data_IF_716086106226
#
_entry.id   IF_716086106226
#
_cell.length_a   1.000
_cell.length_b   1.000
_cell.length_c   1.000
_cell.angle_alpha   90.00
_cell.angle_beta   90.00
_cell.angle_gamma   90.00
#
_symmetry.space_group_name_H-M   'P 1'
#
loop_
_entity.id
_entity.type
_entity.pdbx_description
1 polymer ?
#
# COMPACT_ATOMS: atom_id res chain seq x y z
N UNK A 1 44.70 4.94 3.33
CA UNK A 1 45.14 4.62 1.75
C UNK A 1 44.01 4.80 1.18
N UNK A 2 43.76 5.45 -0.43
CA UNK A 2 43.36 5.60 -1.43
C UNK A 2 41.51 4.85 -1.57
N UNK A 3 40.60 5.59 -1.93
CA UNK A 3 39.95 5.88 -2.97
C UNK A 3 40.84 5.66 -4.11
N UNK A 4 39.93 5.22 -5.25
CA UNK A 4 39.40 6.08 -5.90
C UNK A 4 38.07 4.81 -6.76
N UNK A 5 36.90 6.17 -6.72
CA UNK A 5 36.40 6.47 -7.87
C UNK A 5 35.31 5.45 -8.52
N UNK A 6 33.70 6.14 -9.30
CA UNK A 6 33.66 6.15 -10.40
C UNK A 6 33.20 5.19 -11.19
N UNK A 7 31.83 4.19 -11.15
CA UNK A 7 31.49 4.13 -12.29
C UNK A 7 30.09 4.29 -12.21
N UNK A 8 29.41 5.15 -12.68
CA UNK A 8 27.78 5.55 -12.78
C UNK A 8 27.37 4.30 -13.30
N UNK A 9 25.79 3.77 -12.84
CA UNK A 9 24.58 3.15 -13.33
C UNK A 9 23.25 4.14 -13.09
N UNK A 10 23.28 4.56 -13.79
CA UNK A 10 22.15 5.62 -14.26
C UNK A 10 21.10 4.71 -14.93
N UNK A 11 20.42 4.44 -14.22
CA UNK A 11 18.66 3.47 -14.93
C UNK A 11 17.79 3.94 -14.84
N UNK A 12 18.03 4.90 -16.22
CA UNK A 12 16.46 5.20 -16.21
C UNK A 12 15.59 5.42 -15.97
N UNK A 13 14.72 6.72 -15.68
CA UNK A 13 13.16 6.80 -15.32
C UNK A 13 12.26 6.19 -16.29
N UNK A 14 11.61 5.11 -16.52
CA UNK A 14 10.88 5.38 -17.59
C UNK A 14 9.90 6.72 -17.74
N UNK A 15 9.56 7.50 -18.25
CA UNK A 15 8.84 8.61 -18.84
C UNK A 15 7.83 8.27 -19.02
N UNK A 16 7.18 7.89 -17.65
CA UNK A 16 5.76 8.45 -18.02
C UNK A 16 5.40 9.04 -19.03
N UNK A 17 5.36 8.97 -19.85
CA UNK A 17 4.91 10.02 -21.19
C UNK A 17 3.04 10.05 -20.99
N UNK A 18 2.61 11.47 -20.82
CA UNK A 18 1.49 11.53 -21.03
C UNK A 18 0.83 11.51 -22.04
N UNK A 19 1.18 10.67 -22.73
CA UNK A 19 0.07 10.71 -23.98
C UNK A 19 -1.37 10.80 -24.08
N UNK A 20 -1.80 11.88 -24.01
CA UNK A 20 -3.41 11.98 -24.41
C UNK A 20 -2.45 12.35 -25.89
N UNK A 21 -3.23 10.43 -26.25
CA UNK A 21 -3.54 10.26 -27.54
C UNK A 21 -5.10 10.49 -27.86
N UNK A 22 -5.29 10.95 -28.63
CA UNK A 22 -6.79 10.95 -28.83
C UNK A 22 -6.87 9.63 -30.19
N UNK A 23 -7.28 8.90 -30.06
CA UNK A 23 -7.16 7.57 -30.87
C UNK A 23 -8.81 7.60 -30.79
N UNK A 24 -9.29 8.40 -32.02
CA UNK A 24 -10.38 7.72 -32.71
C UNK A 24 -10.15 6.71 -33.63
N UNK A 25 -11.26 5.46 -32.73
CA UNK A 25 -11.12 4.34 -33.52
C UNK A 25 -12.40 4.03 -33.76
N UNK A 26 -13.34 4.70 -34.98
CA UNK A 26 -14.40 4.06 -35.15
C UNK A 26 -15.08 2.37 -35.07
N UNK A 27 -15.83 2.17 -34.34
CA UNK A 27 -15.85 0.46 -34.24
C UNK A 27 -17.55 0.81 -33.75
N UNK A 28 -18.13 0.48 -34.28
CA UNK A 28 -19.86 0.62 -34.45
C UNK A 28 -20.03 -0.46 -33.33
N UNK A 29 -19.76 0.14 -31.90
CA UNK A 29 -20.89 -0.30 -30.35
C UNK A 29 -22.12 0.32 -30.80
N UNK A 30 -23.06 -0.20 -31.10
CA UNK A 30 -24.57 0.00 -31.02
C UNK A 30 -24.83 0.50 -29.51
N UNK A 31 -25.51 1.62 -29.75
CA UNK A 31 -25.76 2.42 -28.54
C UNK A 31 -26.38 1.89 -27.32
N UNK A 32 -26.18 0.66 -27.00
CA UNK A 32 -26.61 -0.27 -25.96
C UNK A 32 -25.44 -0.69 -25.17
N UNK A 33 -24.29 -0.38 -25.70
CA UNK A 33 -23.41 -0.95 -25.04
C UNK A 33 -22.83 0.35 -23.99
N UNK A 34 -22.94 1.21 -23.73
CA UNK A 34 -22.21 2.52 -23.60
C UNK A 34 -23.23 2.97 -22.10
N UNK A 35 -24.19 2.60 -21.91
CA UNK A 35 -25.20 2.71 -20.93
C UNK A 35 -24.74 1.28 -19.81
N UNK A 36 -24.36 0.34 -20.35
CA UNK A 36 -24.16 -1.02 -19.27
C UNK A 36 -22.66 -0.72 -18.42
N UNK A 37 -21.88 -0.02 -19.06
CA UNK A 37 -20.22 0.37 -18.99
C UNK A 37 -20.47 1.39 -17.79
N UNK A 38 -21.63 2.73 -17.62
CA UNK A 38 -21.89 3.43 -16.98
C UNK A 38 -22.97 2.81 -16.15
N UNK A 39 -22.74 1.74 -15.62
CA UNK A 39 -22.95 1.30 -13.73
C UNK A 39 -22.29 1.54 -13.10
N UNK A 40 -22.48 3.22 -12.65
CA UNK A 40 -21.64 3.92 -11.35
C UNK A 40 -20.84 3.04 -10.67
N UNK A 41 -19.59 3.31 -10.44
CA UNK A 41 -19.03 2.89 -9.37
C UNK A 41 -18.96 3.57 -8.28
N UNK A 42 -20.88 2.76 -8.01
CA UNK A 42 -21.43 2.67 -6.32
C UNK A 42 -21.05 1.47 -5.76
N UNK A 43 -20.20 1.60 -4.38
CA UNK A 43 -19.94 0.71 -3.54
C UNK A 43 -21.42 -0.17 -3.68
N UNK A 44 -20.82 -1.77 -3.75
CA UNK A 44 -22.25 -2.57 -3.25
C UNK A 44 -23.08 -2.37 -2.12
N UNK A 45 -22.30 -1.85 -1.10
CA UNK A 45 -22.76 -1.81 0.08
C UNK A 45 -22.49 -0.03 0.26
N UNK A 46 -22.95 0.65 1.12
CA UNK A 46 -22.58 1.87 2.15
C UNK A 46 -21.44 1.36 2.69
N UNK A 47 -20.31 2.34 2.25
CA UNK A 47 -19.08 2.01 2.96
C UNK A 47 -19.37 3.05 4.39
N UNK A 48 -18.37 2.64 5.41
CA UNK A 48 -18.34 3.18 6.83
C UNK A 48 -17.81 4.36 6.61
N UNK A 49 -18.24 5.96 7.64
CA UNK A 49 -18.44 7.18 7.33
C UNK A 49 -16.83 7.38 7.07
N UNK A 50 -15.84 6.79 7.65
CA UNK A 50 -14.68 6.77 7.28
C UNK A 50 -13.50 5.96 6.29
N UNK A 51 -14.40 5.27 5.76
CA UNK A 51 -13.83 4.79 4.59
C UNK A 51 -14.40 5.40 3.13
N UNK A 52 -13.57 5.57 1.75
CA UNK A 52 -14.23 5.36 0.33
C UNK A 52 -14.57 4.32 -0.23
N UNK A 53 -15.59 5.02 -1.33
CA UNK A 53 -15.58 3.77 -2.75
C UNK A 53 -14.74 3.70 -3.55
N UNK A 54 -13.97 2.55 -3.64
CA UNK A 54 -12.56 2.57 -5.43
C UNK A 54 -12.83 1.62 -5.53
N UNK A 55 -13.22 1.44 -6.91
CA UNK A 55 -13.62 0.42 -7.71
C UNK A 55 -14.65 -0.73 -7.20
N UNK A 56 -15.38 -0.32 -7.16
CA UNK A 56 -16.85 -0.81 -5.56
C UNK A 56 -16.28 -1.85 -4.56
N UNK A 57 -15.53 -1.31 -3.90
CA UNK A 57 -14.57 -1.50 -2.81
C UNK A 57 -14.58 -1.10 -2.05
N UNK A 58 -14.84 -0.94 -0.30
CA UNK A 58 -14.88 -0.02 0.45
C UNK A 58 -13.36 0.12 1.03
N UNK A 59 -12.88 1.20 1.08
CA UNK A 59 -11.61 1.34 1.67
C UNK A 59 -11.64 2.13 2.78
N UNK A 60 -10.59 1.99 3.96
CA UNK A 60 -10.76 3.28 4.95
C UNK A 60 -9.58 4.04 4.59
N UNK A 61 -9.78 5.39 4.99
CA UNK A 61 -9.49 6.56 4.58
C UNK A 61 -8.35 6.52 5.18
N UNK A 62 -7.09 6.80 4.88
CA UNK A 62 -5.81 7.21 5.21
C UNK A 62 -5.41 5.83 6.89
N UNK A 63 -4.96 6.67 7.74
CA UNK A 63 -4.74 6.34 9.14
C UNK A 63 -5.91 5.61 10.00
N UNK A 64 -7.11 5.20 8.73
CA UNK A 64 -8.07 4.22 9.22
C UNK A 64 -7.30 2.90 8.85
N UNK A 65 -7.87 1.63 9.68
CA UNK A 65 -7.47 0.10 9.72
C UNK A 65 -8.95 -0.24 9.93
N UNK A 66 -9.31 -1.43 9.07
CA UNK A 66 -10.45 -2.76 9.12
C UNK A 66 -11.39 -2.52 8.25
N UNK A 67 -12.68 -2.80 7.87
CA UNK A 67 -13.57 -3.76 7.03
C UNK A 67 -13.95 -2.92 5.56
N UNK A 68 -13.55 -1.60 5.97
CA UNK A 68 -14.20 -0.12 4.98
C UNK A 68 -15.47 -0.28 4.92
N UNK A 69 -16.31 -1.34 5.54
CA UNK A 69 -17.95 -1.28 5.12
C UNK A 69 -18.77 -1.12 6.72
N UNK A 70 -18.32 -1.37 8.28
CA UNK A 70 -18.92 -1.62 9.32
C UNK A 70 -17.57 -0.66 10.34
N UNK A 71 -16.73 -1.12 10.38
CA UNK A 71 -15.00 -0.55 10.87
C UNK A 71 -14.04 0.27 10.36
N UNK A 72 -13.73 1.61 10.58
CA UNK A 72 -12.63 1.51 10.16
C UNK A 72 -12.24 2.34 11.71
N UNK A 73 -11.02 1.91 12.20
CA UNK A 73 -10.90 2.27 13.52
C UNK A 73 -9.81 3.46 13.02
N UNK A 74 -9.17 4.01 14.11
CA UNK A 74 -7.86 5.03 14.05
C UNK A 74 -7.02 3.91 13.81
N UNK A 75 -5.63 3.97 13.22
CA UNK A 75 -4.54 3.35 14.01
C UNK A 75 -3.82 3.55 14.89
N UNK A 76 -3.28 3.28 15.46
CA UNK A 76 -2.01 3.68 16.79
C UNK A 76 -0.74 3.86 15.92
N UNK A 77 -0.43 5.14 15.93
CA UNK A 77 1.12 5.31 15.39
C UNK A 77 1.76 4.61 16.56
N UNK A 78 2.73 3.62 15.63
CA UNK A 78 3.88 3.00 16.72
C UNK A 78 4.80 4.26 16.75
N UNK A 79 5.36 3.66 17.61
CA UNK A 79 6.02 5.66 18.15
C UNK A 79 7.77 4.18 18.23
N UNK A 80 8.95 5.27 17.71
CA UNK A 80 9.93 4.92 17.33
C UNK A 80 10.38 4.38 19.07
N UNK A 81 10.92 3.43 19.31
CA UNK A 81 11.59 3.45 20.95
C UNK A 81 12.72 3.20 21.20
N UNK A 82 13.97 3.06 20.20
CA UNK A 82 15.32 2.96 20.16
C UNK A 82 15.54 1.94 19.03
N UNK A 83 17.47 1.68 19.03
CA UNK A 83 17.42 1.22 18.46
C UNK A 83 18.34 -0.22 19.58
N UNK A 84 18.18 -1.86 19.56
CA UNK A 84 18.44 -2.52 20.59
C UNK A 84 19.50 -3.34 19.65
N UNK A 85 20.39 -3.64 20.67
CA UNK A 85 21.37 -4.55 19.87
C UNK A 85 20.84 -6.36 19.91
N UNK A 86 20.98 -6.87 19.29
CA UNK A 86 20.01 -8.39 18.64
C UNK A 86 21.40 -8.96 18.95
N UNK A 87 21.51 -10.39 19.83
CA UNK A 87 22.27 -11.07 19.85
C UNK A 87 21.74 -12.85 19.41
N UNK A 88 22.45 -13.70 19.74
CA UNK A 88 22.03 -15.36 19.08
C UNK A 88 20.57 -15.76 20.03
N UNK A 89 20.03 -14.74 20.93
CA UNK A 89 18.65 -14.86 21.53
C UNK A 89 18.37 -13.94 21.31
N UNK A 90 16.95 -13.84 20.38
CA UNK A 90 16.90 -12.57 19.36
C UNK A 90 15.39 -11.91 20.40
N UNK A 91 15.75 -11.04 20.75
CA UNK A 91 15.45 -9.78 21.70
C UNK A 91 13.80 -10.10 21.07
N UNK A 92 13.30 -10.02 19.91
CA UNK A 92 11.84 -10.58 19.71
C UNK A 92 11.66 -11.76 19.06
N UNK A 93 11.87 -12.86 19.62
CA UNK A 93 11.65 -14.26 19.27
C UNK A 93 10.45 -15.05 18.21
N UNK A 94 9.37 -14.20 18.50
CA UNK A 94 8.36 -14.90 18.51
C UNK A 94 8.08 -14.61 16.57
N UNK A 95 8.31 -14.21 15.54
CA UNK A 95 8.29 -13.90 14.26
C UNK A 95 9.08 -13.45 13.69
N UNK A 96 8.83 -13.93 12.52
CA UNK A 96 10.00 -12.93 11.59
C UNK A 96 8.80 -12.67 10.30
N UNK A 97 9.45 -11.74 9.22
CA UNK A 97 8.73 -11.19 8.40
C UNK A 97 10.31 -11.33 7.46
N UNK A 98 10.68 -11.68 6.48
CA UNK A 98 11.60 -11.59 5.38
C UNK A 98 11.19 -11.23 4.22
N UNK A 99 11.78 -9.86 3.82
CA UNK A 99 11.60 -9.67 2.73
C UNK A 99 12.83 -8.53 2.10
N UNK A 100 12.43 -8.32 0.65
CA UNK A 100 13.95 -7.67 -0.17
C UNK A 100 13.29 -6.24 -0.27
N UNK A 101 12.46 -6.12 0.01
CA UNK A 101 11.65 -4.93 0.13
C UNK A 101 11.12 -3.84 1.25
N UNK A 102 11.94 -4.63 2.70
CA UNK A 102 11.22 -4.29 3.86
C UNK A 102 11.28 -2.55 4.10
N UNK A 103 9.90 -2.38 4.82
CA UNK A 103 9.52 -1.05 5.22
C UNK A 103 9.54 -0.76 6.52
N UNK A 104 9.52 0.36 7.42
CA UNK A 104 8.85 0.00 9.08
C UNK A 104 7.82 -0.32 9.11
N UNK A 105 6.74 0.67 7.85
CA UNK A 105 5.85 0.57 7.89
C UNK A 105 5.17 -1.13 8.03
N UNK A 106 5.37 -1.94 6.63
CA UNK A 106 5.46 -3.48 6.29
C UNK A 106 5.64 -3.81 8.06
N UNK A 107 6.62 -4.02 8.40
CA UNK A 107 6.78 -4.56 9.82
C UNK A 107 5.78 -4.20 10.46
N UNK A 108 5.92 -3.25 10.82
CA UNK A 108 4.69 -2.76 12.18
C UNK A 108 3.70 -2.92 11.46
N UNK A 109 2.73 -2.92 10.49
CA UNK A 109 1.53 -3.85 10.35
C UNK A 109 1.78 -4.84 10.56
N UNK A 110 2.22 -6.03 9.65
CA UNK A 110 2.83 -7.33 10.03
C UNK A 110 2.29 -7.60 11.39
N UNK A 111 3.29 -7.76 12.51
CA UNK A 111 3.21 -7.52 13.74
C UNK A 111 2.11 -7.16 14.56
N UNK A 112 1.33 -5.94 14.23
CA UNK A 112 0.18 -5.13 14.66
C UNK A 112 -0.94 -5.74 14.57
N UNK A 113 -0.87 -6.53 13.31
CA UNK A 113 -2.43 -7.95 12.98
C UNK A 113 -2.03 -8.91 14.10
N UNK A 114 -0.75 -9.50 14.15
CA UNK A 114 -0.53 -10.20 14.60
C UNK A 114 -0.39 -10.37 16.49
N UNK A 115 -0.77 -8.89 16.45
CA UNK A 115 -1.15 -8.54 18.09
C UNK A 115 -0.29 -8.34 18.68
N UNK A 116 1.21 -8.10 18.18
CA UNK A 116 2.27 -8.24 18.79
C UNK A 116 2.27 -6.00 19.39
N UNK A 117 2.76 -6.41 20.51
CA UNK A 117 3.33 -4.84 20.95
C UNK A 117 4.25 -4.11 20.56
N UNK A 118 5.46 -4.68 20.24
CA UNK A 118 6.52 -4.57 19.14
C UNK A 118 6.97 -5.02 18.04
N UNK A 119 7.67 -4.41 17.22
CA UNK A 119 8.44 -4.73 15.87
C UNK A 119 9.37 -4.15 15.56
N UNK A 120 10.49 -5.07 15.34
CA UNK A 120 11.87 -4.74 15.23
C UNK A 120 12.09 -4.94 13.42
N UNK A 121 13.07 -4.36 13.13
CA UNK A 121 13.31 -4.25 11.59
C UNK A 121 15.26 -4.45 11.65
N UNK A 122 15.97 -5.09 11.28
CA UNK A 122 17.22 -5.36 11.18
C UNK A 122 17.63 -5.12 9.63
#
# INVERSE_FOLDING_TARGET
SRLPSAAQNVIRKPDVKRENASVKANTKATELDLAKRSKTSKCKSKCHKKARCIKGKCVCKGKYKGDGVRSCKKGKRSAYIGCYQDDRKRILSNTVLKDKRMTVQKCQQFCGQKGFKYSGVE
#
